data_IF_431488891583
#
_entry.id   IF_431488891583
#
_cell.length_a   1.000
_cell.length_b   1.000
_cell.length_c   1.000
_cell.angle_alpha   90.00
_cell.angle_beta   90.00
_cell.angle_gamma   90.00
#
_symmetry.space_group_name_H-M   'P 1'
#
loop_
_entity.id
_entity.type
_entity.pdbx_description
1 polymer ?
#
# COMPACT_ATOMS: atom_id res chain seq x y z
N UNK A 1 31.74 -11.74 -0.50
CA UNK A 1 30.64 -11.74 -1.11
C UNK A 1 29.59 -12.65 -0.41
N UNK A 2 30.05 -13.77 -0.04
CA UNK A 2 29.14 -15.17 0.71
C UNK A 2 28.51 -15.07 1.82
N UNK A 3 29.77 -14.45 2.74
CA UNK A 3 28.82 -14.26 4.01
C UNK A 3 28.15 -13.19 4.26
N UNK A 4 27.99 -12.08 4.00
CA UNK A 4 26.61 -10.88 4.16
C UNK A 4 25.79 -11.59 3.31
N UNK A 5 25.52 -12.18 2.73
CA UNK A 5 24.30 -12.86 1.14
C UNK A 5 24.15 -13.95 2.31
N UNK A 6 24.50 -14.73 2.85
CA UNK A 6 23.88 -15.82 4.10
C UNK A 6 23.22 -15.28 5.02
N UNK A 7 23.96 -13.99 5.81
CA UNK A 7 23.07 -13.66 7.20
C UNK A 7 22.70 -12.48 6.67
N UNK A 8 21.86 -12.48 5.63
CA UNK A 8 20.78 -11.36 5.51
C UNK A 8 19.64 -12.64 4.72
N UNK A 9 19.54 -13.57 4.44
CA UNK A 9 18.76 -14.43 4.08
C UNK A 9 18.63 -15.12 5.46
N UNK A 10 19.31 -15.16 6.47
CA UNK A 10 18.91 -16.05 7.74
C UNK A 10 17.73 -15.14 8.42
N UNK A 11 18.81 -13.64 8.47
CA UNK A 11 17.21 -12.34 9.32
C UNK A 11 16.07 -12.07 8.72
N UNK A 12 16.53 -12.60 7.15
CA UNK A 12 14.71 -12.61 6.86
C UNK A 12 13.80 -13.83 6.85
N UNK A 13 14.33 -14.64 6.97
CA UNK A 13 13.68 -16.45 7.27
C UNK A 13 13.36 -16.23 9.03
N UNK A 14 14.32 -15.87 9.91
CA UNK A 14 14.11 -15.38 11.20
C UNK A 14 12.77 -14.73 11.73
N UNK A 15 13.07 -13.47 10.43
CA UNK A 15 11.88 -12.17 10.92
C UNK A 15 10.85 -12.90 10.40
N UNK A 16 10.45 -13.84 9.78
CA UNK A 16 9.06 -14.25 8.46
C UNK A 16 8.64 -15.59 9.43
N UNK A 17 9.34 -16.55 10.57
CA UNK A 17 9.06 -16.86 11.80
C UNK A 17 8.41 -16.14 12.62
N UNK A 18 9.09 -14.95 12.57
CA UNK A 18 8.33 -13.83 14.26
C UNK A 18 7.14 -13.52 13.76
N UNK A 19 6.52 -13.43 12.20
CA UNK A 19 4.98 -12.69 11.99
C UNK A 19 4.03 -13.73 12.39
N UNK A 20 3.32 -12.87 12.94
CA UNK A 20 2.02 -13.63 13.26
C UNK A 20 1.17 -12.93 12.52
N UNK A 21 0.07 -13.88 11.63
CA UNK A 21 -0.97 -13.49 10.57
C UNK A 21 -1.88 -12.70 11.71
N UNK A 22 -2.55 -11.54 11.18
CA UNK A 22 -3.91 -11.28 11.70
C UNK A 22 -4.95 -12.09 12.80
N UNK A 23 -4.95 -12.18 13.55
CA UNK A 23 -6.19 -12.39 14.22
C UNK A 23 -7.24 -13.09 13.52
N UNK A 24 -7.55 -14.32 13.51
CA UNK A 24 -8.61 -14.96 13.18
C UNK A 24 -10.40 -13.59 13.15
N UNK A 25 -10.22 -12.86 13.96
CA UNK A 25 -11.34 -12.12 14.58
C UNK A 25 -11.50 -10.46 13.57
N UNK A 26 -10.36 -10.59 13.18
CA UNK A 26 -10.13 -9.39 12.79
C UNK A 26 -10.83 -8.90 11.36
N UNK A 27 -10.77 -7.59 11.49
CA UNK A 27 -12.00 -7.48 9.86
C UNK A 27 -11.23 -5.74 9.09
N UNK A 28 -10.51 -6.22 8.37
CA UNK A 28 -9.74 -5.17 7.41
C UNK A 28 -10.46 -5.08 6.49
N UNK A 29 -10.64 -3.31 5.99
CA UNK A 29 -11.26 -2.88 5.24
C UNK A 29 -10.09 -2.08 4.31
N UNK A 30 -9.99 -2.48 3.17
CA UNK A 30 -9.28 -2.01 1.87
C UNK A 30 -10.27 -1.17 1.06
N UNK A 31 -9.51 0.27 0.99
CA UNK A 31 -9.92 0.96 0.20
C UNK A 31 -8.92 1.17 -0.72
N UNK A 32 -9.68 1.31 -2.11
CA UNK A 32 -9.24 0.71 -3.43
C UNK A 32 -8.33 -1.03 -3.67
N UNK A 33 -9.25 -1.39 -4.63
CA UNK A 33 -9.39 -2.84 -4.61
C UNK A 33 -8.07 -2.54 -6.46
N UNK A 34 -7.37 -2.28 -6.76
CA UNK A 34 -6.61 -1.97 -7.50
C UNK A 34 -5.37 -3.35 -7.45
N UNK A 35 -4.43 -3.59 -8.28
CA UNK A 35 -3.65 -4.64 -8.24
C UNK A 35 -2.79 -5.13 -7.04
N UNK A 36 -2.93 -3.99 -5.79
CA UNK A 36 -2.12 -4.48 -4.26
C UNK A 36 -3.25 -4.70 -3.77
N UNK A 37 -4.39 -3.92 -3.73
CA UNK A 37 -5.52 -4.20 -3.11
C UNK A 37 -6.52 -5.55 -3.21
N UNK A 38 -6.40 -6.00 -4.12
CA UNK A 38 -7.07 -7.16 -4.37
C UNK A 38 -6.39 -8.20 -4.33
N UNK A 39 -4.77 -8.09 -4.09
CA UNK A 39 -3.65 -9.05 -4.06
C UNK A 39 -4.14 -9.63 -2.54
N UNK A 40 -3.86 -8.45 -1.64
CA UNK A 40 -4.26 -8.57 -0.09
C UNK A 40 -5.42 -8.85 0.44
N UNK A 41 -6.46 -8.58 -0.31
CA UNK A 41 -7.66 -9.04 -0.26
C UNK A 41 -7.92 -10.48 -0.45
N UNK A 42 -7.29 -10.86 -1.40
CA UNK A 42 -7.28 -12.61 -2.16
C UNK A 42 -6.84 -13.11 -0.39
N UNK A 43 -5.05 -12.69 -0.42
CA UNK A 43 -4.49 -13.34 1.07
C UNK A 43 -5.16 -13.42 1.99
N UNK A 44 -5.66 -12.36 2.21
CA UNK A 44 -6.27 -12.24 3.65
C UNK A 44 -7.70 -12.94 3.69
N UNK A 45 -8.43 -12.76 2.95
CA UNK A 45 -9.45 -13.88 2.67
C UNK A 45 -9.12 -15.62 3.00
N UNK A 46 -8.35 -15.76 2.52
CA UNK A 46 -7.09 -17.30 2.26
C UNK A 46 -6.45 -17.54 3.58
N UNK A 47 -6.57 -16.75 4.53
CA UNK A 47 -5.85 -16.80 6.07
C UNK A 47 -7.03 -16.85 6.54
N UNK A 48 -8.38 -16.09 6.54
CA UNK A 48 -9.47 -16.48 7.21
C UNK A 48 -9.87 -15.26 7.80
N UNK A 49 -9.27 -14.58 7.47
CA UNK A 49 -9.39 -12.64 7.47
C UNK A 49 -10.96 -12.18 7.44
N UNK A 50 -11.41 -11.71 7.86
CA UNK A 50 -12.66 -10.94 7.10
C UNK A 50 -12.23 -9.57 6.20
N UNK A 51 -12.56 -9.67 5.02
CA UNK A 51 -11.77 -8.26 4.26
C UNK A 51 -12.70 -7.86 3.36
N UNK A 52 -13.33 -6.46 3.47
CA UNK A 52 -14.45 -5.88 2.58
C UNK A 52 -12.64 -4.88 1.72
N UNK A 53 -13.33 -5.41 0.28
CA UNK A 53 -12.49 -4.55 -0.45
C UNK A 53 -13.13 -3.06 -1.55
N UNK A 54 -12.80 -1.97 -1.69
CA UNK A 54 -13.85 -1.00 -2.75
C UNK A 54 -13.11 -0.99 -3.89
N UNK A 55 -14.27 -0.50 -4.67
CA UNK A 55 -13.63 -0.24 -5.99
C UNK A 55 -14.76 0.94 -6.07
N UNK A 56 -14.22 2.08 -7.63
CA UNK A 56 -15.05 3.15 -7.67
C UNK A 56 -16.05 2.78 -8.57
N UNK A 57 -16.45 1.93 -8.96
CA UNK A 57 -17.49 1.56 -10.17
C UNK A 57 -18.57 0.42 -9.86
N UNK A 58 -19.43 0.31 -9.96
CA UNK A 58 -20.15 -0.79 -9.64
C UNK A 58 -20.23 -2.06 -10.65
N UNK A 59 -20.45 -2.95 -10.89
CA UNK A 59 -20.41 -4.17 -11.18
C UNK A 59 -18.55 -4.55 -11.45
N UNK A 60 -17.91 -3.63 -10.79
CA UNK A 60 -16.05 -3.71 -10.62
C UNK A 60 -16.00 -5.07 -9.78
N UNK A 61 -15.31 -6.26 -10.68
CA UNK A 61 -14.53 -7.91 -9.94
C UNK A 61 -13.89 -7.58 -9.19
N UNK A 62 -14.26 -7.70 -7.85
CA UNK A 62 -13.62 -8.03 -6.94
C UNK A 62 -14.03 -6.53 -5.66
N UNK A 63 -15.16 -6.21 -6.25
CA UNK A 63 -15.59 -5.24 -5.20
C UNK A 63 -16.62 -5.99 -4.51
N UNK A 64 -16.49 -5.27 -2.96
CA UNK A 64 -17.29 -5.70 -1.90
C UNK A 64 -18.32 -4.16 -1.22
N UNK A 65 -17.75 -3.13 -1.94
CA UNK A 65 -18.42 -2.14 -1.95
C UNK A 65 -17.90 -1.03 -2.48
N UNK A 66 -18.77 -0.20 -3.24
CA UNK A 66 -18.53 1.32 -3.61
C UNK A 66 -18.38 2.42 -2.58
N UNK A 67 -16.84 2.59 -2.97
CA UNK A 67 -15.96 3.93 -2.46
C UNK A 67 -15.73 5.02 -3.30
N UNK A 68 -17.04 6.09 -3.41
CA UNK A 68 -16.14 7.54 -3.93
C UNK A 68 -16.26 8.37 -3.20
N UNK A 69 -14.94 9.39 -2.88
CA UNK A 69 -15.01 10.45 -2.20
C UNK A 69 -15.80 11.61 -2.27
N UNK A 70 -16.56 11.46 -3.55
CA UNK A 70 -17.76 11.99 -3.00
C UNK A 70 -19.18 11.89 -2.52
N UNK A 71 -19.01 10.75 -2.30
CA UNK A 71 -20.41 9.97 -1.13
C UNK A 71 -19.84 9.52 -0.27
N UNK A 72 -20.73 10.25 0.59
CA UNK A 72 -20.70 8.78 2.11
C UNK A 72 -20.61 7.69 2.30
N UNK A 73 -19.91 7.50 2.77
CA UNK A 73 -20.09 5.81 3.52
C UNK A 73 -20.76 5.72 4.33
N UNK A 74 -21.77 4.21 3.92
CA UNK A 74 -22.64 3.53 4.91
C UNK A 74 -21.80 3.29 6.37
N UNK A 75 -21.99 3.80 7.87
CA UNK A 75 -21.33 3.17 8.78
C UNK A 75 -21.00 1.87 8.67
N UNK A 76 -22.08 1.19 8.49
CA UNK A 76 -22.33 -0.32 8.61
C UNK A 76 -20.58 -1.44 7.86
N UNK A 77 -20.41 -0.36 6.98
CA UNK A 77 -18.94 -1.18 5.99
C UNK A 77 -18.20 -0.97 7.40
N UNK A 78 -17.76 0.07 8.00
CA UNK A 78 -16.80 0.65 8.57
C UNK A 78 -17.22 -0.26 10.33
N UNK A 79 -18.59 -0.61 10.42
CA UNK A 79 -18.76 -1.29 11.51
C UNK A 79 -18.06 -2.46 12.31
N UNK A 80 -17.44 -2.91 13.47
CA UNK A 80 -16.37 -3.77 14.10
C UNK A 80 -14.94 -3.75 12.93
N UNK A 81 -14.43 -2.68 12.06
CA UNK A 81 -12.81 -2.98 11.72
C UNK A 81 -12.00 -2.87 12.42
N UNK A 82 -11.10 -3.67 12.50
CA UNK A 82 -10.03 -3.32 13.32
C UNK A 82 -8.85 -3.01 12.56
N UNK A 83 -8.69 -3.12 11.44
CA UNK A 83 -7.69 -2.70 10.35
C UNK A 83 -8.03 -2.04 9.86
N UNK A 84 -7.40 -0.86 8.96
CA UNK A 84 -8.13 -0.31 7.52
C UNK A 84 -6.91 -0.11 7.01
N UNK A 85 -6.84 -0.27 5.60
CA UNK A 85 -5.76 -0.14 4.20
C UNK A 85 -5.98 1.03 3.11
N UNK A 86 -5.34 2.49 2.78
CA UNK A 86 -5.67 2.91 1.85
C UNK A 86 -5.26 2.85 0.90
N UNK A 87 -5.24 2.02 -0.54
CA UNK A 87 -4.25 1.99 -1.39
C UNK A 87 -4.68 2.91 -2.96
N UNK A 88 -5.44 4.18 -2.38
CA UNK A 88 -6.15 4.75 -3.24
C UNK A 88 -4.47 6.05 -3.04
N UNK A 89 -4.40 6.67 -4.61
CA UNK A 89 -3.69 7.46 -4.94
C UNK A 89 -4.36 8.44 -4.54
N UNK A 90 -3.93 9.81 -4.26
CA UNK A 90 -3.92 11.58 -3.95
C UNK A 90 -4.90 11.80 -5.38
N UNK A 91 -5.68 12.16 -5.07
CA UNK A 91 -6.16 13.46 -5.88
C UNK A 91 -5.59 14.27 -6.64
N UNK A 92 -6.02 14.81 -8.13
CA UNK A 92 -5.07 15.79 -8.50
C UNK A 92 -4.51 17.33 -7.88
N UNK A 93 -5.57 17.47 -7.29
CA UNK A 93 -5.62 18.52 -5.67
C UNK A 93 -5.13 18.49 -4.76
N UNK A 94 -4.50 17.41 -4.63
CA UNK A 94 -3.29 16.76 -4.03
C UNK A 94 -4.12 16.27 -2.68
N UNK A 95 -5.61 16.53 -2.06
CA UNK A 95 -6.17 15.49 -1.28
C UNK A 95 -6.02 14.33 -1.11
N UNK A 96 -6.30 13.55 0.11
CA UNK A 96 -6.14 11.76 0.44
C UNK A 96 -7.82 11.84 -0.02
N UNK A 97 -8.20 10.63 -0.81
CA UNK A 97 -9.59 10.26 -1.26
C UNK A 97 -10.50 9.42 0.08
N UNK A 98 -9.57 9.19 1.19
CA UNK A 98 -10.12 8.73 2.47
C UNK A 98 -10.41 9.73 3.59
N UNK A 99 -9.34 9.87 3.98
CA UNK A 99 -9.25 11.08 4.94
C UNK A 99 -10.18 12.06 4.20
N UNK A 100 -10.22 12.96 3.29
CA UNK A 100 -11.20 14.02 2.91
C UNK A 100 -12.90 13.19 3.24
N UNK A 101 -12.84 12.05 2.89
CA UNK A 101 -14.42 11.87 3.31
C UNK A 101 -14.52 11.06 4.52
N UNK A 102 -13.66 10.47 5.21
CA UNK A 102 -13.78 9.49 6.30
C UNK A 102 -13.28 9.66 7.73
N UNK A 103 -12.53 10.80 7.73
CA UNK A 103 -11.76 10.93 8.79
C UNK A 103 -12.36 10.89 10.55
N UNK A 104 -13.30 11.48 10.22
CA UNK A 104 -14.45 11.70 11.72
C UNK A 104 -15.04 10.02 11.60
N UNK A 105 -15.12 9.61 10.87
CA UNK A 105 -15.69 8.31 10.90
C UNK A 105 -14.60 7.25 11.38
N UNK A 106 -13.86 7.18 10.99
CA UNK A 106 -12.45 6.75 11.06
C UNK A 106 -11.78 6.77 13.17
N UNK A 107 -11.88 7.86 12.98
CA UNK A 107 -11.41 8.64 14.71
C UNK A 107 -12.73 8.17 15.80
N UNK A 108 -13.78 7.58 15.18
CA UNK A 108 -14.54 7.43 16.16
C UNK A 108 -14.52 5.81 16.12
N UNK A 109 -13.85 4.65 15.22
CA UNK A 109 -13.86 3.63 15.54
C UNK A 109 -13.05 3.18 16.86
N UNK A 110 -13.67 2.37 17.58
CA UNK A 110 -13.47 1.89 19.07
C UNK A 110 -12.25 0.84 18.73
N UNK A 111 -12.46 -0.07 17.52
CA UNK A 111 -11.53 -0.87 17.57
C UNK A 111 -10.51 -1.18 16.61
N UNK A 112 -10.47 -0.04 16.30
CA UNK A 112 -9.30 0.00 14.92
C UNK A 112 -7.78 -0.06 16.06
N UNK A 113 -7.13 -0.46 15.12
CA UNK A 113 -5.89 -1.06 16.00
C UNK A 113 -4.91 -1.20 15.02
N UNK A 114 -4.80 -0.69 13.78
CA UNK A 114 -4.23 -0.26 12.63
C UNK A 114 -4.63 0.30 11.39
N UNK A 115 -4.13 1.35 10.86
CA UNK A 115 -4.10 2.12 9.67
C UNK A 115 -3.14 2.12 9.01
N UNK A 116 -3.23 1.59 7.48
CA UNK A 116 -2.19 1.01 6.59
C UNK A 116 -2.52 1.77 5.30
N UNK A 117 -1.52 3.04 5.16
CA UNK A 117 -1.16 3.91 3.90
C UNK A 117 -0.10 3.45 2.71
N UNK A 118 -0.69 2.97 1.81
CA UNK A 118 0.57 2.66 0.38
C UNK A 118 0.55 3.40 0.33
N UNK A 119 2.17 4.05 0.51
CA UNK A 119 2.73 5.32 0.01
C UNK A 119 3.87 4.40 -1.44
N UNK A 120 5.07 5.93 -1.63
CA UNK A 120 6.02 5.11 -2.35
C UNK A 120 7.18 5.61 -2.09
N UNK A 121 8.30 4.75 -2.53
CA UNK A 121 9.49 5.14 -2.51
C UNK A 121 10.05 6.35 -2.94
N UNK A 122 9.07 7.08 -4.06
CA UNK A 122 9.54 8.36 -5.02
C UNK A 122 9.16 9.70 -3.92
N UNK A 123 8.76 9.43 -3.00
CA UNK A 123 9.12 10.53 -2.02
C UNK A 123 10.34 10.89 -1.38
N UNK A 124 11.46 9.95 -1.57
CA UNK A 124 12.96 10.06 -1.26
C UNK A 124 13.39 11.15 -2.46
N UNK A 125 12.79 11.06 -3.72
CA UNK A 125 13.57 11.71 -4.82
C UNK A 125 14.36 11.26 -5.20
N UNK A 126 15.15 12.07 -5.97
CA UNK A 126 16.46 11.43 -6.77
C UNK A 126 17.62 11.43 -5.89
N UNK A 127 18.39 10.00 -4.61
CA UNK A 127 19.04 9.72 -4.00
C UNK A 127 20.61 9.10 -4.61
N UNK A 128 20.70 9.25 -6.28
CA UNK A 128 21.67 9.11 -6.84
C UNK A 128 22.32 8.11 -6.46
N UNK A 129 21.28 6.89 -6.44
CA UNK A 129 21.63 5.99 -6.07
C UNK A 129 21.79 5.25 -4.46
N UNK A 130 21.81 6.01 -3.89
CA UNK A 130 22.40 5.83 -2.25
C UNK A 130 21.02 5.08 -1.58
N UNK A 131 21.83 4.16 -1.03
CA UNK A 131 20.73 3.53 -0.13
C UNK A 131 19.56 4.24 0.64
N UNK A 132 18.15 4.11 0.90
CA UNK A 132 17.16 4.35 1.96
C UNK A 132 16.37 4.04 3.11
N UNK A 133 16.04 4.24 3.99
CA UNK A 133 15.56 3.68 4.74
C UNK A 133 14.35 4.27 5.31
N UNK A 134 13.81 4.32 6.63
CA UNK A 134 12.54 4.95 6.95
C UNK A 134 12.72 6.47 7.75
N UNK A 135 14.36 6.69 8.16
CA UNK A 135 14.83 7.70 8.78
C UNK A 135 15.16 8.37 7.37
N UNK A 136 15.56 7.85 6.66
CA UNK A 136 15.81 9.31 5.49
C UNK A 136 15.22 10.54 5.22
N UNK A 137 15.49 11.39 5.24
CA UNK A 137 14.56 12.47 5.11
C UNK A 137 13.73 12.59 3.41
N UNK A 138 12.35 12.86 3.57
CA UNK A 138 12.42 12.93 1.70
C UNK A 138 12.14 14.15 1.17
N UNK A 139 12.29 14.41 -0.83
CA UNK A 139 12.74 14.89 -0.90
C UNK A 139 12.15 14.87 -1.83
N UNK A 140 10.91 14.85 -2.02
CA UNK A 140 10.12 14.17 -3.76
C UNK A 140 9.92 15.60 -4.64
N UNK A 141 10.45 15.11 -5.90
CA UNK A 141 10.63 16.13 -6.97
C UNK A 141 9.80 16.07 -7.94
N UNK A 142 9.09 15.08 -8.11
CA UNK A 142 7.72 14.90 -8.91
C UNK A 142 6.81 15.19 -8.44
N UNK A 143 5.54 15.86 -8.87
CA UNK A 143 4.16 16.20 -8.45
C UNK A 143 3.13 15.12 -7.81
N UNK A 144 3.58 13.95 -8.47
CA UNK A 144 2.73 13.05 -7.60
C UNK A 144 3.39 12.44 -6.45
N UNK A 145 4.99 12.71 -6.57
CA UNK A 145 5.27 12.06 -4.97
C UNK A 145 4.78 13.43 -4.26
N UNK A 146 5.21 14.36 -4.51
CA UNK A 146 5.19 15.60 -3.58
C UNK A 146 3.53 15.04 -3.13
N UNK A 147 2.56 14.96 -3.86
CA UNK A 147 1.11 15.14 -3.04
C UNK A 147 1.13 13.67 -2.34
N UNK A 148 1.74 12.98 -2.70
CA UNK A 148 1.91 11.66 -2.04
C UNK A 148 2.34 11.67 -0.40
N UNK A 149 3.64 12.63 -0.68
CA UNK A 149 4.05 12.55 0.86
C UNK A 149 3.04 13.95 1.55
N UNK A 150 2.36 14.99 1.22
CA UNK A 150 1.81 15.57 1.42
C UNK A 150 0.41 14.80 2.11
N UNK A 151 0.08 13.64 1.84
CA UNK A 151 -0.85 12.98 2.42
C UNK A 151 -0.41 12.02 3.46
N UNK A 152 0.97 11.69 3.17
CA UNK A 152 1.34 10.95 4.52
C UNK A 152 1.80 11.95 5.72
N UNK A 153 1.79 12.90 5.77
CA UNK A 153 1.85 14.31 6.97
C UNK A 153 0.40 13.89 7.29
N UNK A 154 -0.72 14.20 6.41
CA UNK A 154 -2.10 14.40 7.05
C UNK A 154 -2.46 12.96 7.87
N UNK A 155 -1.98 12.11 7.40
CA UNK A 155 -2.02 10.78 7.66
C UNK A 155 -1.68 10.50 9.16
N UNK A 156 -0.40 10.99 9.45
CA UNK A 156 0.15 11.21 10.82
C UNK A 156 -0.12 11.96 11.93
N UNK A 157 -0.91 13.15 11.28
CA UNK A 157 -1.26 14.21 12.01
C UNK A 157 -3.18 13.93 12.43
N UNK A 158 -3.25 12.63 12.14
CA UNK A 158 -4.48 12.17 12.36
C UNK A 158 -4.96 11.50 13.80
N UNK A 159 -3.33 11.10 14.62
CA UNK A 159 -3.57 10.37 15.53
C UNK A 159 -4.08 8.67 15.34
N UNK A 160 -4.55 8.25 14.57
CA UNK A 160 -4.97 6.86 14.18
C UNK A 160 -3.54 6.14 14.25
N UNK A 161 -3.55 4.84 14.61
CA UNK A 161 -2.54 3.96 14.76
C UNK A 161 -1.91 3.55 13.41
N UNK A 162 -1.85 4.86 12.31
CA UNK A 162 -1.20 4.95 11.35
C UNK A 162 0.34 4.32 11.22
N UNK A 163 0.74 3.21 10.14
CA UNK A 163 2.06 2.70 9.08
C UNK A 163 2.19 2.79 7.56
N UNK A 164 3.17 3.79 7.30
CA UNK A 164 3.10 4.47 6.38
C UNK A 164 4.16 3.46 5.69
N UNK A 165 3.67 3.03 4.48
CA UNK A 165 4.26 1.90 3.91
C UNK A 165 4.96 2.19 2.28
N UNK A 166 6.14 2.57 2.39
CA UNK A 166 6.79 2.88 1.05
C UNK A 166 6.99 2.33 -0.21
N UNK A 167 6.51 1.81 -0.64
CA UNK A 167 6.63 0.76 -1.62
C UNK A 167 7.35 0.86 -3.33
N UNK A 168 8.49 0.37 -3.41
CA UNK A 168 9.11 0.78 -4.95
C UNK A 168 8.33 0.22 -5.87
N UNK A 169 9.04 0.26 -6.70
CA UNK A 169 8.27 -0.23 -8.54
C UNK A 169 7.21 -1.66 -7.84
N UNK A 170 6.08 -1.66 -8.02
CA UNK A 170 5.39 -3.04 -7.68
C UNK A 170 5.03 -3.71 -9.15
N UNK A 171 5.68 -5.28 -8.82
CA UNK A 171 5.79 -6.59 -10.23
C UNK A 171 5.31 -7.39 -9.89
N UNK A 172 4.91 -8.16 -10.60
CA UNK A 172 3.61 -9.71 -10.00
C UNK A 172 3.39 -10.04 -11.46
N UNK A 173 2.26 -11.31 -11.98
CA UNK A 173 1.75 -11.34 -12.56
C UNK A 173 0.77 -10.14 -13.48
N UNK A 174 0.64 -10.33 -14.90
CA UNK A 174 0.53 -9.26 -15.69
C UNK A 174 1.08 -8.12 -15.43
N UNK A 175 2.01 -7.59 -14.33
CA UNK A 175 2.77 -6.63 -14.18
C UNK A 175 4.24 -6.50 -14.58
N UNK A 176 4.88 -6.72 -15.26
CA UNK A 176 6.55 -7.26 -15.21
C UNK A 176 6.88 -6.72 -16.86
N UNK A 177 8.73 -6.62 -16.57
CA UNK A 177 8.84 -5.87 -17.36
C UNK A 177 8.64 -7.67 -18.67
N UNK A 178 8.77 -8.80 -18.94
CA UNK A 178 7.74 -9.83 -19.98
C UNK A 178 6.66 -9.13 -20.52
N UNK A 179 5.69 -8.95 -19.86
CA UNK A 179 4.57 -8.84 -20.20
C UNK A 179 4.33 -7.34 -21.11
N UNK A 180 5.34 -6.55 -20.87
CA UNK A 180 5.61 -4.85 -21.46
C UNK A 180 6.24 -5.54 -22.89
N UNK A 181 6.85 -6.47 -22.69
CA UNK A 181 7.82 -6.90 -23.98
C UNK A 181 6.73 -7.30 -24.58
N UNK A 182 6.33 -8.42 -24.39
CA UNK A 182 5.24 -9.61 -25.12
C UNK A 182 3.74 -8.69 -26.06
N UNK A 183 3.68 -7.43 -25.08
CA UNK A 183 2.62 -6.70 -25.10
C UNK A 183 3.18 -5.36 -26.25
N UNK A 184 4.29 -5.42 -26.88
CA UNK A 184 4.75 -4.26 -27.46
C UNK A 184 4.98 -2.73 -26.84
N UNK A 185 5.00 -2.56 -25.28
CA UNK A 185 4.70 -1.64 -24.61
C UNK A 185 5.96 -1.50 -24.27
N UNK A 186 6.88 -2.36 -23.93
CA UNK A 186 8.30 -1.72 -23.30
C UNK A 186 9.12 -0.72 -23.70
N UNK A 187 9.75 0.15 -23.17
CA UNK A 187 10.72 1.22 -23.47
C UNK A 187 11.93 0.73 -23.28
N UNK A 188 12.94 1.33 -24.06
CA UNK A 188 14.53 1.05 -23.07
C UNK A 188 14.94 2.58 -22.96
N UNK A 189 15.35 2.31 -21.67
CA UNK A 189 15.48 3.82 -20.61
C UNK A 189 17.21 3.41 -21.30
N UNK A 190 17.61 4.93 -21.45
CA UNK A 190 19.23 5.37 -21.44
C UNK A 190 18.99 5.88 -20.77
N UNK A 191 19.50 5.35 -19.57
CA UNK A 191 20.14 6.45 -18.36
C UNK A 191 20.59 5.83 -17.44
N UNK A 192 22.17 6.07 -18.04
CA UNK A 192 23.22 5.19 -17.30
C UNK A 192 23.28 5.76 -15.61
N UNK A 193 23.68 4.55 -14.65
CA UNK A 193 23.79 4.31 -13.38
C UNK A 193 21.98 4.28 -12.58
N UNK A 194 20.99 4.08 -13.87
CA UNK A 194 19.39 4.23 -12.89
C UNK A 194 19.38 2.84 -12.11
N UNK A 195 18.98 3.16 -10.98
CA UNK A 195 18.73 2.51 -10.36
C UNK A 195 17.41 1.57 -10.29
N UNK A 196 16.39 0.74 -10.52
CA UNK A 196 15.39 0.70 -9.97
C UNK A 196 14.99 -0.45 -8.99
N UNK A 197 14.55 0.14 -7.78
CA UNK A 197 13.94 -0.94 -6.44
C UNK A 197 12.48 -1.53 -6.95
N UNK A 198 12.35 -2.77 -6.34
CA UNK A 198 10.97 -3.77 -6.57
C UNK A 198 10.94 -4.19 -5.54
N UNK A 199 9.44 -4.62 -5.91
CA UNK A 199 8.81 -5.00 -5.21
C UNK A 199 7.88 -6.17 -5.08
N UNK A 200 7.85 -7.16 -5.22
CA UNK A 200 6.56 -8.65 -5.30
C UNK A 200 4.95 -7.92 -5.18
N UNK A 201 4.37 -8.29 -5.64
CA UNK A 201 2.84 -8.33 -5.19
C UNK A 201 2.53 -8.77 -3.77
N UNK A 202 2.62 -9.95 -3.89
CA UNK A 202 3.26 -11.07 -3.29
C UNK A 202 3.64 -10.96 -1.59
N UNK A 203 4.59 -10.26 -1.69
CA UNK A 203 5.63 -9.64 -0.78
C UNK A 203 4.95 -8.80 0.41
N UNK A 204 4.12 -7.62 -0.87
CA UNK A 204 3.42 -6.87 -0.15
C UNK A 204 2.01 -6.88 0.37
N UNK A 205 1.40 -8.27 0.07
CA UNK A 205 0.19 -9.13 0.79
C UNK A 205 1.06 -9.51 2.68
N UNK A 206 2.07 -10.06 1.98
CA UNK A 206 2.65 -10.62 3.29
C UNK A 206 3.05 -9.55 4.33
N UNK A 207 3.96 -8.47 3.86
CA UNK A 207 3.92 -7.52 5.11
C UNK A 207 2.99 -6.72 5.63
N UNK A 208 1.91 -6.72 4.83
CA UNK A 208 0.06 -6.31 4.92
C UNK A 208 -0.18 -7.15 6.50
N UNK A 209 -0.69 -8.49 6.26
CA UNK A 209 -1.45 -9.10 6.53
C UNK A 209 -0.37 -10.25 7.72
#
# INVERSE_FOLDING_TARGET
LNNQHNTFVLMIQDFVKQLEPLPHKSKLIIFGGGYSGQKIASVGRNLGVKVLCSRRKIGSTGADFIFNSDKELSNEILEGATHILSCIPPLLNGKDPVLSTLKTQLLNLKNLKWVGYLSTTGVYGDTKGSWVNENTSPNPQQDRSIRRFSCEKEWLETKLPIQILRLPGIYGPKRSAFESLLNGTAKMIDKPGQIFSRIHVDDIAVAVL
#
